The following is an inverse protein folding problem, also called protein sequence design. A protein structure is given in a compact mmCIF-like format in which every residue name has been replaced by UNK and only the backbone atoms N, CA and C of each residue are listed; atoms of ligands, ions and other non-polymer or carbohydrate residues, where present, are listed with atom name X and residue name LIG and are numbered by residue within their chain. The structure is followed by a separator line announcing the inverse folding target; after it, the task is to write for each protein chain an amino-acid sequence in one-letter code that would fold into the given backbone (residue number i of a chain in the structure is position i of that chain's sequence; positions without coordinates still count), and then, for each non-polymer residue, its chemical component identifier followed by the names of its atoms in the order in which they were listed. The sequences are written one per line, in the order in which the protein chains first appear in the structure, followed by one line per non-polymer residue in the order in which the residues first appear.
data_IF_706795724351
#
_entry.id   IF_706795724351
#
_cell.length_a   1.000
_cell.length_b   1.000
_cell.length_c   1.000
_cell.angle_alpha   90.00
_cell.angle_beta   90.00
_cell.angle_gamma   90.00
#
_symmetry.space_group_name_H-M   'P 1'
#
loop_
_entity.id
_entity.type
_entity.pdbx_description
1 polymer ?
#
# COMPACT_ATOMS: atom_id res chain seq x y z
N UNK A 1 16.10 -34.61 25.18
CA UNK A 1 15.01 -33.63 23.86
C UNK A 1 16.05 -32.94 23.38
N UNK A 2 16.56 -32.65 22.04
CA UNK A 2 16.96 -31.52 21.69
C UNK A 2 16.31 -30.43 22.04
N UNK A 3 17.50 -29.52 21.76
CA UNK A 3 16.94 -27.76 21.87
C UNK A 3 16.26 -27.68 21.10
N UNK A 4 15.97 -28.04 19.63
CA UNK A 4 15.42 -27.77 18.52
C UNK A 4 13.59 -28.32 18.72
N UNK A 5 13.33 -29.06 19.56
CA UNK A 5 12.12 -29.42 19.93
C UNK A 5 11.48 -29.03 20.94
N UNK A 6 12.41 -28.20 21.30
CA UNK A 6 11.79 -26.68 22.83
C UNK A 6 11.29 -25.68 22.13
N UNK A 7 12.21 -25.49 20.89
CA UNK A 7 12.09 -24.42 20.21
C UNK A 7 10.37 -24.47 19.10
N UNK A 8 10.52 -25.35 18.62
CA UNK A 8 9.91 -25.38 17.29
C UNK A 8 8.84 -26.73 17.67
N UNK A 9 7.75 -26.24 17.00
CA UNK A 9 6.92 -27.39 16.84
C UNK A 9 6.65 -27.88 15.35
N UNK A 10 6.29 -29.04 15.04
CA UNK A 10 6.46 -29.53 13.74
C UNK A 10 5.37 -29.95 13.60
N UNK A 11 4.75 -29.96 11.74
CA UNK A 11 3.94 -30.25 11.35
C UNK A 11 2.41 -29.41 11.76
N UNK A 12 2.61 -28.49 11.85
CA UNK A 12 1.59 -27.47 12.10
C UNK A 12 0.90 -27.00 11.77
N UNK A 13 -0.24 -26.74 11.50
CA UNK A 13 -1.37 -26.22 10.79
C UNK A 13 -2.03 -24.92 11.10
N UNK A 14 -1.89 -23.61 10.58
CA UNK A 14 -2.58 -22.48 11.20
C UNK A 14 -3.51 -21.87 9.86
N UNK A 15 -4.75 -21.94 10.70
CA UNK A 15 -5.68 -20.99 10.08
C UNK A 15 -6.35 -19.61 10.21
N UNK A 16 -5.77 -19.12 9.44
CA UNK A 16 -6.16 -17.04 9.73
C UNK A 16 -7.27 -17.60 8.70
N UNK A 17 -7.99 -16.62 9.57
CA UNK A 17 -9.68 -15.82 8.89
C UNK A 17 -9.70 -14.26 9.16
N UNK A 18 -9.43 -13.81 7.78
CA UNK A 18 -9.29 -12.43 7.93
C UNK A 18 -10.31 -11.82 6.97
N UNK A 19 -10.78 -10.06 6.92
CA UNK A 19 -11.39 -9.96 6.48
C UNK A 19 -11.91 -8.57 6.50
N UNK A 20 -13.04 -7.77 5.81
CA UNK A 20 -14.10 -6.98 6.18
C UNK A 20 -15.24 -7.13 5.90
N UNK A 21 -16.55 -6.97 6.88
CA UNK A 21 -17.48 -7.03 6.59
C UNK A 21 -18.06 -8.78 6.33
N UNK A 22 -18.90 -8.87 5.39
CA UNK A 22 -18.88 -10.30 4.77
C UNK A 22 -18.00 -11.12 3.56
N UNK A 23 -17.05 -10.06 3.40
CA UNK A 23 -15.33 -10.14 2.53
C UNK A 23 -14.74 -10.76 3.34
N UNK A 24 -14.62 -11.94 3.99
CA UNK A 24 -13.76 -12.98 4.68
C UNK A 24 -13.29 -13.97 3.41
N UNK A 25 -11.95 -14.25 4.14
CA UNK A 25 -11.15 -15.11 3.55
C UNK A 25 -10.27 -16.13 4.49
N UNK A 26 -10.40 -17.10 4.30
CA UNK A 26 -9.54 -18.47 5.08
C UNK A 26 -8.33 -18.67 4.50
N UNK A 27 -7.36 -18.63 5.27
CA UNK A 27 -6.10 -19.07 4.49
C UNK A 27 -5.94 -20.50 5.65
N UNK A 28 -5.23 -21.67 5.01
CA UNK A 28 -4.47 -22.38 5.82
C UNK A 28 -3.31 -22.58 5.47
N UNK A 29 -1.82 -22.41 6.79
CA UNK A 29 -0.93 -22.50 6.29
C UNK A 29 -0.43 -23.76 7.12
N UNK A 30 0.42 -24.98 6.11
CA UNK A 30 1.07 -25.77 6.94
C UNK A 30 2.35 -25.56 6.70
N UNK A 31 2.99 -25.59 8.16
CA UNK A 31 4.47 -25.19 8.61
C UNK A 31 5.03 -26.58 8.83
N UNK A 32 6.20 -26.89 8.17
CA UNK A 32 6.82 -28.09 9.04
C UNK A 32 7.43 -27.67 9.90
N UNK A 33 7.96 -26.35 10.32
CA UNK A 33 8.41 -25.95 11.72
C UNK A 33 7.24 -24.54 12.46
N UNK A 34 7.01 -24.52 13.44
CA UNK A 34 6.13 -23.85 14.29
C UNK A 34 7.00 -22.97 15.24
N UNK A 35 7.55 -21.63 15.50
CA UNK A 35 8.29 -21.53 16.60
C UNK A 35 7.35 -21.42 18.13
N UNK A 36 7.76 -22.10 19.27
CA UNK A 36 7.39 -22.17 20.33
C UNK A 36 7.03 -20.80 20.90
N UNK A 37 5.69 -19.99 21.68
CA UNK A 37 6.13 -18.88 21.95
C UNK A 37 6.63 -19.02 23.07
N UNK A 38 7.15 -18.10 23.53
CA UNK A 38 7.70 -17.91 24.91
C UNK A 38 8.82 -18.59 25.39
N UNK A 39 9.52 -19.51 24.15
CA UNK A 39 10.97 -19.79 24.19
C UNK A 39 12.22 -18.71 24.05
N UNK A 40 12.97 -18.19 25.13
CA UNK A 40 13.97 -17.20 24.62
C UNK A 40 14.71 -18.05 23.44
N UNK A 41 15.42 -17.52 22.74
CA UNK A 41 16.78 -17.52 21.78
C UNK A 41 17.90 -17.60 22.56
N UNK A 42 18.69 -18.58 23.08
CA UNK A 42 19.99 -18.54 23.09
C UNK A 42 20.51 -17.71 22.35
N UNK A 43 21.45 -17.08 21.70
CA UNK A 43 22.51 -15.68 21.49
C UNK A 43 22.84 -17.13 20.67
N UNK A 44 22.35 -17.32 19.21
CA UNK A 44 22.21 -17.91 17.81
C UNK A 44 22.59 -16.44 16.67
N UNK A 45 23.42 -16.33 16.61
CA UNK A 45 24.42 -15.22 15.77
C UNK A 45 23.22 -14.26 15.00
N UNK A 46 23.01 -13.24 15.51
CA UNK A 46 22.03 -12.34 14.41
C UNK A 46 22.85 -11.48 13.94
N UNK A 47 22.49 -11.70 12.51
CA UNK A 47 23.25 -11.05 11.31
C UNK A 47 23.39 -9.63 11.61
N UNK A 48 24.52 -8.54 11.36
CA UNK A 48 23.97 -7.24 12.03
C UNK A 48 22.76 -6.78 11.13
N UNK A 49 22.31 -5.67 11.75
CA UNK A 49 21.29 -4.91 11.41
C UNK A 49 21.50 -4.04 9.82
N UNK A 50 20.92 -4.68 8.94
CA UNK A 50 20.88 -4.22 7.34
C UNK A 50 21.94 -5.13 6.31
N UNK A 51 22.27 -6.43 7.36
CA UNK A 51 22.68 -7.33 6.20
C UNK A 51 22.03 -8.06 5.37
N UNK A 52 22.06 -7.81 4.08
CA UNK A 52 21.18 -8.94 3.30
C UNK A 52 21.78 -10.38 2.70
N UNK A 53 21.04 -10.93 2.46
CA UNK A 53 20.78 -12.53 2.20
C UNK A 53 20.00 -12.44 1.58
N UNK A 54 20.20 -13.00 0.35
CA UNK A 54 19.17 -12.87 -0.95
C UNK A 54 18.02 -13.96 -0.54
N UNK A 55 17.95 -15.21 0.21
CA UNK A 55 17.14 -15.71 0.50
C UNK A 55 16.08 -15.14 1.44
N UNK A 56 16.44 -14.32 2.29
CA UNK A 56 15.85 -13.73 3.66
C UNK A 56 15.33 -12.42 2.96
N UNK A 57 15.92 -12.03 1.78
CA UNK A 57 14.99 -10.86 0.82
C UNK A 57 13.85 -11.36 0.29
N UNK A 58 14.24 -12.20 -0.46
CA UNK A 58 12.68 -12.76 -0.90
C UNK A 58 11.09 -13.09 0.48
N UNK A 59 12.04 -13.79 1.65
CA UNK A 59 11.08 -13.73 2.87
C UNK A 59 10.36 -12.33 2.89
N UNK A 60 11.13 -11.71 3.56
CA UNK A 60 10.53 -10.38 3.78
C UNK A 60 9.98 -9.37 2.50
N UNK A 61 10.17 -9.43 1.43
CA UNK A 61 8.99 -9.20 0.58
C UNK A 61 8.17 -10.22 0.75
N UNK A 62 7.75 -11.38 0.24
CA UNK A 62 6.52 -11.75 0.16
C UNK A 62 6.40 -11.68 1.85
N UNK A 63 6.74 -11.61 2.83
CA UNK A 63 5.99 -10.85 3.80
C UNK A 63 5.51 -9.76 4.52
N UNK A 64 5.71 -8.54 3.35
CA UNK A 64 5.49 -7.22 3.04
C UNK A 64 3.90 -7.31 2.19
N UNK A 65 4.34 -8.19 1.01
CA UNK A 65 3.14 -8.58 -0.04
C UNK A 65 2.11 -8.46 0.86
N UNK A 66 2.11 -9.87 1.94
CA UNK A 66 1.08 -10.26 2.57
C UNK A 66 0.50 -9.52 3.51
N UNK A 67 1.11 -8.56 4.42
CA UNK A 67 0.80 -7.90 4.82
C UNK A 67 -0.34 -6.98 4.09
N UNK A 68 0.73 -5.92 3.45
CA UNK A 68 0.41 -5.14 2.55
C UNK A 68 -1.26 -5.19 2.02
N UNK A 69 -1.63 -6.69 1.68
CA UNK A 69 -2.75 -7.46 1.04
C UNK A 69 -3.57 -7.34 2.08
N UNK A 70 -3.13 -8.24 3.40
CA UNK A 70 -4.22 -7.91 4.41
C UNK A 70 -4.82 -7.06 5.01
N UNK A 71 -4.44 -5.50 5.23
CA UNK A 71 -4.15 -4.44 5.48
C UNK A 71 -5.19 -3.71 4.79
N UNK A 72 -4.96 -4.05 3.06
CA UNK A 72 -5.80 -3.74 1.94
C UNK A 72 -7.21 -4.31 2.37
N UNK A 73 -7.39 -5.38 2.17
CA UNK A 73 -8.31 -6.30 2.45
C UNK A 73 -9.22 -6.25 3.92
N UNK A 74 -8.32 -5.85 4.92
CA UNK A 74 -9.17 -6.34 5.69
C UNK A 74 -10.09 -4.98 6.60
N UNK A 75 -9.99 -3.94 5.53
CA UNK A 75 -10.49 -2.32 5.78
C UNK A 75 -11.14 -1.91 5.21
N UNK A 76 -12.62 -0.99 5.38
CA UNK A 76 -12.84 -0.02 4.48
C UNK A 76 -12.36 0.88 3.91
N UNK A 77 -12.74 1.06 2.37
CA UNK A 77 -11.36 1.51 1.60
C UNK A 77 -12.80 2.15 0.81
N UNK A 78 -13.08 3.70 0.57
CA UNK A 78 -13.62 4.14 -0.78
C UNK A 78 -13.47 4.41 -1.57
N UNK A 79 -11.99 4.92 -1.74
CA UNK A 79 -11.27 5.38 -3.07
C UNK A 79 -10.04 4.73 -3.28
N UNK A 80 -9.22 3.99 -4.83
CA UNK A 80 -8.31 3.53 -5.13
C UNK A 80 -7.34 4.97 -5.57
N UNK A 81 -6.46 5.52 -5.00
CA UNK A 81 -5.90 6.74 -5.19
C UNK A 81 -4.77 6.69 -5.85
N UNK A 82 -4.45 7.39 -7.17
CA UNK A 82 -2.61 7.61 -7.53
C UNK A 82 -2.71 8.94 -7.03
N UNK A 83 -1.79 9.63 -6.85
CA UNK A 83 -1.07 10.91 -6.72
C UNK A 83 0.44 10.79 -7.61
N UNK A 84 0.32 11.68 -7.95
CA UNK A 84 1.54 12.54 -8.85
C UNK A 84 1.54 14.04 -8.97
N UNK A 85 3.03 14.13 -8.56
CA UNK A 85 3.72 15.85 -7.86
C UNK A 85 3.91 16.19 -9.26
N UNK A 86 3.31 17.85 -9.15
CA UNK A 86 3.67 18.44 -10.02
C UNK A 86 4.73 19.25 -9.66
N UNK A 87 5.92 19.60 -10.60
CA UNK A 87 7.61 19.48 -10.53
C UNK A 87 7.35 21.02 -10.60
N UNK A 88 6.69 21.85 -10.98
CA UNK A 88 5.95 23.41 -10.69
C UNK A 88 6.24 23.46 -8.93
N UNK A 89 5.27 22.57 -8.03
CA UNK A 89 5.46 22.94 -6.63
C UNK A 89 5.79 21.87 -5.25
N UNK A 90 6.43 20.94 -6.54
CA UNK A 90 7.31 19.80 -5.48
C UNK A 90 8.43 19.18 -5.90
N UNK A 91 9.25 19.09 -5.29
CA UNK A 91 10.21 17.89 -5.68
C UNK A 91 9.94 16.78 -5.87
N UNK A 92 10.07 16.34 -6.92
CA UNK A 92 9.55 14.48 -7.17
C UNK A 92 10.54 13.76 -7.13
N UNK A 93 11.77 13.95 -7.06
CA UNK A 93 12.57 12.71 -6.78
C UNK A 93 12.79 12.42 -5.17
N UNK A 94 12.54 13.36 -4.01
CA UNK A 94 12.82 13.42 -3.10
C UNK A 94 11.38 12.51 -2.08
N UNK A 95 11.78 11.24 -2.14
CA UNK A 95 10.41 10.05 -1.93
C UNK A 95 10.07 10.32 -0.15
N UNK A 96 11.60 10.31 0.34
CA UNK A 96 10.91 10.47 1.94
C UNK A 96 10.56 11.89 2.62
N UNK A 97 11.03 13.09 2.15
CA UNK A 97 10.15 14.25 1.98
C UNK A 97 9.28 14.16 1.72
N UNK A 98 8.75 13.58 0.18
CA UNK A 98 7.12 13.69 0.01
C UNK A 98 6.22 12.15 0.98
N UNK A 99 6.81 11.74 1.27
CA UNK A 99 5.67 10.71 2.36
C UNK A 99 5.37 11.46 3.50
N UNK A 100 6.55 11.99 4.04
CA UNK A 100 6.49 12.72 5.47
C UNK A 100 5.38 13.86 5.62
N UNK A 101 5.75 14.65 4.13
CA UNK A 101 4.72 15.98 3.96
C UNK A 101 3.00 15.31 4.09
N UNK A 102 3.23 14.82 3.25
CA UNK A 102 2.03 13.91 2.41
C UNK A 102 1.33 13.33 4.02
N UNK A 103 1.99 12.27 4.78
CA UNK A 103 1.32 11.88 5.75
C UNK A 103 1.02 13.04 6.80
N UNK A 104 1.68 14.03 7.30
CA UNK A 104 1.59 14.87 8.03
C UNK A 104 0.37 16.22 7.67
N UNK A 105 0.12 15.91 6.16
CA UNK A 105 -0.71 16.77 5.53
C UNK A 105 -2.33 15.90 5.99
N UNK A 106 -2.16 14.75 5.00
CA UNK A 106 -3.34 14.06 5.72
C UNK A 106 -4.26 14.01 6.94
N UNK A 107 -3.19 14.04 8.56
CA UNK A 107 -3.98 13.99 9.45
C UNK A 107 -4.26 15.35 9.99
N UNK A 108 -3.25 16.47 9.43
CA UNK A 108 -4.13 17.83 9.89
C UNK A 108 -5.06 17.78 9.08
N UNK A 109 -5.28 17.32 7.28
CA UNK A 109 -6.70 17.99 6.86
C UNK A 109 -7.64 17.25 7.51
N UNK A 110 -7.35 16.09 8.21
CA UNK A 110 -8.82 15.16 8.76
C UNK A 110 -8.55 16.06 10.00
N UNK A 111 -7.42 16.66 11.10
CA UNK A 111 -8.79 17.63 12.09
C UNK A 111 -9.18 18.71 11.61
N UNK A 112 -8.50 19.56 10.75
CA UNK A 112 -9.02 20.87 9.95
C UNK A 112 -10.74 20.51 9.07
N UNK A 113 -10.68 19.05 9.26
CA UNK A 113 -12.22 19.09 8.34
C UNK A 113 -13.33 17.99 9.71
N UNK A 114 -12.93 18.03 10.55
CA UNK A 114 -13.32 16.89 11.38
C UNK A 114 -13.53 15.71 10.80
N UNK A 115 -12.83 15.15 9.82
CA UNK A 115 -13.12 13.46 9.33
C UNK A 115 -11.98 12.58 9.66
N UNK A 116 -12.39 11.47 9.61
CA UNK A 116 -11.04 10.45 10.13
C UNK A 116 -10.77 10.08 8.91
N UNK A 117 -9.49 10.34 8.15
CA UNK A 117 -8.97 9.77 7.18
C UNK A 117 -7.99 8.74 7.60
N UNK A 118 -8.42 7.28 6.66
CA UNK A 118 -7.44 6.05 6.92
C UNK A 118 -6.99 5.95 5.68
N UNK A 119 -5.40 5.93 5.35
CA UNK A 119 -4.64 5.83 4.15
C UNK A 119 -3.47 4.85 4.48
N UNK A 120 -3.41 3.68 2.96
CA UNK A 120 -2.59 3.08 3.25
C UNK A 120 -2.21 3.24 1.49
N UNK A 121 -0.90 3.84 1.51
CA UNK A 121 -0.09 3.96 0.48
C UNK A 121 0.91 3.77 0.13
N UNK A 122 1.53 3.22 -1.03
CA UNK A 122 3.10 2.49 -1.76
C UNK A 122 3.10 3.33 -2.73
N UNK A 123 4.72 3.90 -2.80
CA UNK A 123 5.32 4.44 -3.72
C UNK A 123 5.68 3.82 -4.95
N UNK A 124 5.89 4.34 -6.12
CA UNK A 124 6.17 4.02 -7.15
C UNK A 124 7.00 5.02 -8.00
N UNK A 125 8.14 4.06 -8.17
CA UNK A 125 9.11 5.04 -9.27
C UNK A 125 8.60 4.74 -10.45
N UNK A 126 8.62 6.05 -10.94
CA UNK A 126 8.09 6.63 -12.69
C UNK A 126 9.50 5.84 -13.61
N UNK A 127 8.83 5.87 -14.81
CA UNK A 127 9.32 5.16 -15.51
C UNK A 127 10.61 5.92 -16.17
N UNK A 128 11.34 7.27 -15.94
CA UNK A 128 11.95 8.13 -15.43
C UNK A 128 13.27 7.68 -14.64
N UNK A 129 12.98 7.02 -13.85
CA UNK A 129 13.88 6.62 -13.10
C UNK A 129 14.04 7.11 -11.92
N UNK A 130 13.70 8.64 -12.06
CA UNK A 130 13.96 9.22 -10.67
C UNK A 130 12.88 10.04 -10.47
N UNK A 131 11.93 10.19 -10.28
CA UNK A 131 10.22 10.36 -10.46
C UNK A 131 9.08 9.71 -9.20
N UNK A 132 8.84 9.59 -8.39
CA UNK A 132 8.04 9.28 -7.76
C UNK A 132 6.06 9.66 -7.73
N UNK A 133 5.61 8.41 -7.95
CA UNK A 133 4.11 8.54 -8.23
C UNK A 133 3.81 7.74 -6.74
N UNK A 134 2.38 8.07 -5.84
CA UNK A 134 1.81 7.45 -5.23
C UNK A 134 0.60 6.37 -5.73
N UNK A 135 0.39 5.44 -4.98
CA UNK A 135 -0.98 4.60 -5.53
C UNK A 135 -1.50 4.34 -3.83
N UNK A 136 -2.50 4.18 -4.06
CA UNK A 136 -2.90 3.53 -2.46
C UNK A 136 -4.44 3.34 -2.64
N UNK A 137 -4.99 3.58 -1.27
CA UNK A 137 -6.38 3.45 -0.58
C UNK A 137 -6.65 4.62 -0.03
N UNK A 138 -7.76 5.30 0.47
CA UNK A 138 -8.35 6.10 1.40
C UNK A 138 -9.58 5.96 1.39
N UNK A 139 -9.52 6.43 2.72
CA UNK A 139 -11.03 6.30 3.13
C UNK A 139 -11.75 7.52 3.95
N UNK A 140 -12.82 8.15 4.03
CA UNK A 140 -13.44 9.30 4.88
C UNK A 140 -13.15 10.54 4.23
N UNK A 141 -12.37 10.60 2.63
CA UNK A 141 -12.36 12.08 2.33
C UNK A 141 -14.00 12.74 2.35
N UNK A 142 -13.76 13.91 2.39
CA UNK A 142 -14.94 15.01 2.34
C UNK A 142 -15.76 14.84 0.76
N UNK A 143 -16.34 14.82 0.59
CA UNK A 143 -17.25 13.88 -0.57
C UNK A 143 -17.24 15.26 -1.48
N UNK A 144 -17.89 17.00 -0.94
CA UNK A 144 -17.98 18.09 -1.57
C UNK A 144 -16.39 18.69 -1.84
N UNK A 145 -14.98 18.24 -1.59
CA UNK A 145 -14.33 18.58 -2.17
C UNK A 145 -14.15 17.64 -3.28
N UNK A 146 -14.05 16.78 -3.38
CA UNK A 146 -14.33 16.24 -5.14
C UNK A 146 -14.98 16.41 -6.33
N UNK A 147 -14.12 16.67 -7.50
CA UNK A 147 -14.63 17.17 -8.52
C UNK A 147 -14.43 15.80 -9.38
N UNK A 148 -15.80 15.33 -9.96
CA UNK A 148 -15.68 14.45 -11.14
C UNK A 148 -15.17 14.69 -12.22
N UNK A 149 -14.21 13.73 -13.09
CA UNK A 149 -13.88 14.40 -14.19
C UNK A 149 -14.51 14.23 -15.72
N UNK A 150 -15.39 14.82 -16.24
CA UNK A 150 -15.59 14.86 -17.16
C UNK A 150 -14.67 14.86 -18.69
N UNK A 151 -15.60 14.52 -19.81
CA UNK A 151 -14.70 14.24 -21.28
C UNK A 151 -14.80 16.43 -21.81
N UNK A 152 -13.51 16.45 -21.71
CA UNK A 152 -12.99 18.01 -22.11
C UNK A 152 -12.19 18.38 -21.04
N UNK A 153 -12.05 17.90 -20.06
CA UNK A 153 -11.01 18.46 -19.00
C UNK A 153 -9.81 17.59 -19.29
N UNK A 154 -8.59 18.97 -18.70
CA UNK A 154 -7.20 18.92 -18.81
C UNK A 154 -7.67 17.56 -17.67
N UNK A 155 -6.46 16.31 -18.88
CA UNK A 155 -5.81 15.22 -17.57
C UNK A 155 -5.09 14.57 -18.85
N UNK A 156 -4.02 13.32 -18.11
CA UNK A 156 -3.39 12.24 -18.71
C UNK A 156 -4.52 11.61 -19.76
N UNK A 157 -3.38 10.80 -20.96
CA UNK A 157 -4.33 10.04 -21.97
C UNK A 157 -4.63 9.29 -21.28
N UNK A 158 -4.18 8.20 -20.12
CA UNK A 158 -5.13 7.08 -19.67
C UNK A 158 -6.54 7.39 -19.02
N UNK A 159 -6.29 8.44 -18.01
CA UNK A 159 -7.32 8.83 -17.48
C UNK A 159 -8.03 9.99 -18.72
N UNK A 160 -8.25 9.92 -19.59
CA UNK A 160 -9.45 10.52 -20.52
C UNK A 160 -9.86 9.07 -21.08
N UNK A 161 -8.95 8.51 -21.60
CA UNK A 161 -9.66 6.53 -22.11
C UNK A 161 -10.61 6.22 -21.35
N UNK A 162 -9.88 6.42 -20.07
CA UNK A 162 -10.68 5.86 -18.56
C UNK A 162 -12.74 6.97 -18.75
N UNK A 163 -12.39 8.34 -18.39
CA UNK A 163 -13.09 8.91 -18.63
C UNK A 163 -14.23 8.92 -19.94
N UNK A 164 -13.62 8.38 -21.03
CA UNK A 164 -14.33 8.47 -22.35
C UNK A 164 -15.07 7.20 -22.34
N UNK A 165 -14.82 5.94 -21.86
CA UNK A 165 -15.05 4.47 -21.55
C UNK A 165 -16.28 4.44 -20.54
N UNK A 166 -16.65 5.73 -19.72
CA UNK A 166 -17.52 5.88 -18.66
C UNK A 166 -17.09 5.29 -17.82
N UNK A 167 -15.89 5.38 -17.35
CA UNK A 167 -15.51 5.26 -15.63
C UNK A 167 -15.70 6.29 -15.01
N UNK A 168 -16.11 6.43 -13.51
CA UNK A 168 -16.39 7.52 -12.48
C UNK A 168 -15.20 7.45 -11.95
N UNK A 169 -14.30 8.46 -12.53
CA UNK A 169 -13.21 8.97 -11.70
C UNK A 169 -13.06 10.56 -10.95
N UNK A 170 -12.66 10.94 -9.76
CA UNK A 170 -12.57 11.91 -9.40
C UNK A 170 -11.23 12.47 -9.33
N UNK A 171 -11.15 13.92 -9.22
CA UNK A 171 -10.51 15.02 -8.73
C UNK A 171 -10.13 15.61 -7.31
N UNK A 172 -9.21 14.65 -6.01
CA UNK A 172 -9.03 15.73 -5.30
C UNK A 172 -8.60 17.24 -5.18
N UNK A 173 -9.49 17.78 -5.23
CA UNK A 173 -9.01 19.47 -5.32
C UNK A 173 -8.24 20.11 -4.11
N UNK A 174 -7.96 19.68 -2.74
CA UNK A 174 -7.12 19.79 -1.74
C UNK A 174 -5.55 19.05 -2.23
N UNK A 175 -5.76 18.17 -3.07
CA UNK A 175 -4.57 17.42 -3.43
C UNK A 175 -4.08 18.05 -4.54
N UNK A 176 -4.41 18.15 -5.58
CA UNK A 176 -4.32 19.09 -6.69
C UNK A 176 -3.48 20.43 -6.47
N UNK A 177 -4.37 21.24 -5.59
CA UNK A 177 -3.86 22.64 -5.28
C UNK A 177 -2.62 22.07 -4.53
N UNK A 178 -2.42 21.35 -3.74
CA UNK A 178 -0.99 21.61 -3.28
C UNK A 178 0.34 20.95 -3.77
N UNK A 179 -0.51 19.62 -4.04
CA UNK A 179 0.75 18.81 -4.30
C UNK A 179 1.07 18.51 -6.06
N UNK A 180 0.33 18.49 -6.69
CA UNK A 180 -0.52 18.31 -8.49
C UNK A 180 -1.49 17.35 -8.74
N UNK A 181 -1.37 16.36 -9.51
CA UNK A 181 -2.46 15.95 -10.37
C UNK A 181 -2.55 14.70 -9.48
N UNK A 182 -4.32 14.25 -9.38
CA UNK A 182 -4.19 12.77 -8.84
C UNK A 182 -5.48 12.49 -9.41
N UNK A 183 -6.08 10.87 -9.24
CA UNK A 183 -7.11 10.71 -9.39
C UNK A 183 -8.00 9.60 -8.45
N UNK A 184 -8.98 9.52 -8.32
CA UNK A 184 -9.68 8.59 -7.01
C UNK A 184 -10.86 7.67 -7.88
N UNK A 185 -10.84 6.60 -7.86
CA UNK A 185 -11.13 5.45 -8.13
C UNK A 185 -12.57 4.80 -6.95
N UNK A 186 -13.38 4.77 -7.24
CA UNK A 186 -14.46 4.20 -5.87
C UNK A 186 -14.06 2.81 -6.00
N UNK A 187 -13.48 2.34 -5.01
CA UNK A 187 -13.85 0.52 -5.17
C UNK A 187 -14.56 0.01 -4.85
N UNK A 188 -15.36 -0.94 -6.08
CA UNK A 188 -16.38 -1.90 -5.85
C UNK A 188 -15.70 -3.11 -5.31
N UNK A 189 -14.57 -3.51 -5.27
CA UNK A 189 -13.93 -4.67 -5.73
C UNK A 189 -12.86 -4.69 -4.63
N UNK A 190 -12.94 -5.13 -3.54
CA UNK A 190 -12.08 -5.22 -2.58
C UNK A 190 -10.84 -5.92 -2.44
N UNK A 191 -11.16 -6.77 -2.80
CA UNK A 191 -9.95 -8.09 -3.28
C UNK A 191 -9.91 -7.85 -4.53
N UNK A 192 -10.24 -7.11 -5.87
CA UNK A 192 -9.38 -6.89 -6.94
C UNK A 192 -8.51 -5.90 -7.16
N UNK A 193 -9.09 -5.10 -6.08
CA UNK A 193 -8.22 -3.51 -5.94
C UNK A 193 -6.96 -4.22 -4.90
N UNK A 194 -7.20 -4.90 -4.29
CA UNK A 194 -5.79 -5.27 -2.71
C UNK A 194 -4.89 -6.23 -3.96
N UNK A 195 -5.35 -7.11 -4.63
CA UNK A 195 -4.66 -7.66 -6.04
C UNK A 195 -4.00 -6.92 -6.46
N UNK A 196 -4.26 -5.62 -7.04
CA UNK A 196 -3.81 -4.77 -7.93
C UNK A 196 -2.79 -4.20 -7.47
N UNK A 197 -2.83 -3.76 -5.73
CA UNK A 197 -1.70 -3.03 -5.07
C UNK A 197 -0.09 -4.05 -5.15
N UNK A 198 -0.53 -5.29 -5.35
CA UNK A 198 0.79 -6.39 -5.22
C UNK A 198 2.03 -5.58 -6.72
N UNK A 199 1.20 -5.31 -7.47
CA UNK A 199 1.69 -5.14 -8.68
C UNK A 199 2.98 -3.83 -8.66
N UNK A 200 2.68 -2.66 -7.69
CA UNK A 200 3.32 -1.79 -7.39
C UNK A 200 4.39 -2.36 -5.87
N UNK A 201 3.89 -2.89 -5.28
CA UNK A 201 5.20 -4.13 -4.51
C UNK A 201 6.39 -4.55 -5.03
N UNK A 202 5.98 -4.89 -6.26
CA UNK A 202 6.92 -5.53 -7.21
C UNK A 202 7.98 -4.96 -7.91
N UNK A 203 7.13 -4.15 -8.24
CA UNK A 203 8.07 -2.87 -9.67
C UNK A 203 9.35 -2.48 -8.77
N UNK A 204 8.54 -1.99 -7.38
CA UNK A 204 9.56 -1.61 -6.50
C UNK A 204 10.83 -1.83 -5.87
N UNK A 205 10.67 -3.12 -5.69
CA UNK A 205 11.71 -4.23 -5.08
C UNK A 205 12.37 -4.69 -6.26
N UNK A 206 11.95 -4.79 -7.55
CA UNK A 206 12.56 -5.38 -8.39
C UNK A 206 13.77 -4.14 -8.75
N UNK A 207 13.48 -2.78 -8.81
CA UNK A 207 14.46 -1.47 -9.41
C UNK A 207 15.23 -1.60 -7.26
N UNK A 208 15.16 -1.73 -6.47
CA UNK A 208 16.02 -1.74 -5.04
C UNK A 208 17.23 -3.13 -4.99
N UNK A 209 16.90 -4.05 -6.26
CA UNK A 209 17.69 -5.13 -6.40
C UNK A 209 18.98 -4.76 -7.80
N UNK A 210 18.96 -3.26 -7.92
CA UNK A 210 20.00 -3.36 -9.03
C UNK A 210 20.77 -2.24 -8.69
#
# INVERSE_FOLDING_TARGET
MPLRDLKYKRDQTILKVYGYGDNKKIKVVRMNWLRTAGVEDNEEYRPPKGSVHDFKLEENIQRAKNTIFEYAFCNPWDWFFTGTLDPQKYDRTNLDKFHKDLTQWLRDYGKQHNVHIKFLLVPELHSDGVSWHIHGFLYGLPKEQLKQFVVGDVMGKGLAEKVKRGDVVYNWLPYAKKFGFCDLEPIRNAEAVSKYMMKYINKNLASSVK
#
